data_IF_150257267015
#
_entry.id   IF_150257267015
#
_cell.length_a   1.000
_cell.length_b   1.000
_cell.length_c   1.000
_cell.angle_alpha   90.00
_cell.angle_beta   90.00
_cell.angle_gamma   90.00
#
_symmetry.space_group_name_H-M   'P 1'
#
loop_
_entity.id
_entity.type
_entity.pdbx_description
1 polymer ?
#
# COMPACT_ATOMS: atom_id res chain seq x y z
N UNK A 1 5.59 -11.29 3.87
CA UNK A 1 4.89 -10.98 3.00
C UNK A 1 4.85 -11.27 1.40
N UNK A 2 5.80 -11.45 0.90
CA UNK A 2 5.46 -11.71 -0.78
C UNK A 2 4.72 -12.26 -0.81
N UNK A 3 4.73 -13.61 -0.16
CA UNK A 3 4.22 -15.12 -0.69
C UNK A 3 2.64 -14.71 -0.17
N UNK A 4 2.46 -13.89 0.70
CA UNK A 4 0.78 -13.74 1.11
C UNK A 4 0.70 -12.54 -0.33
N UNK A 5 1.21 -11.40 -0.37
CA UNK A 5 0.85 -10.57 -1.12
C UNK A 5 0.72 -11.21 -2.88
N UNK A 6 1.09 -12.28 -3.42
CA UNK A 6 1.36 -13.12 -4.52
C UNK A 6 -0.38 -14.33 -4.62
N UNK A 7 -0.25 -14.72 -3.05
CA UNK A 7 -1.60 -15.49 -2.96
C UNK A 7 -2.64 -14.59 -2.98
N UNK A 8 -2.83 -13.29 -2.58
CA UNK A 8 -4.16 -12.44 -2.47
C UNK A 8 -3.75 -12.12 -3.92
N UNK A 9 -3.07 -11.76 -4.54
CA UNK A 9 -2.73 -11.48 -6.07
C UNK A 9 -4.01 -12.12 -6.97
N UNK A 10 -3.62 -13.51 -6.88
CA UNK A 10 -3.73 -14.70 -7.53
C UNK A 10 -5.60 -15.19 -7.11
N UNK A 11 -6.14 -14.57 -6.11
CA UNK A 11 -7.02 -14.87 -5.74
C UNK A 11 -7.91 -14.78 -6.55
N UNK A 12 -9.77 -15.67 -6.90
CA UNK A 12 -10.30 -14.85 -8.24
C UNK A 12 -11.15 -13.67 -7.44
N UNK A 13 -10.78 -13.47 -6.27
CA UNK A 13 -11.54 -12.19 -5.79
C UNK A 13 -10.66 -10.71 -5.67
N UNK A 14 -9.56 -10.97 -6.68
CA UNK A 14 -9.05 -10.05 -6.22
C UNK A 14 -9.03 -9.19 -7.23
N UNK A 15 -9.66 -9.15 -8.48
CA UNK A 15 -9.91 -8.22 -9.85
C UNK A 15 -10.38 -6.77 -9.30
N UNK A 16 -11.09 -6.68 -8.59
CA UNK A 16 -10.75 -4.85 -7.98
C UNK A 16 -10.22 -4.44 -7.40
N UNK A 17 -9.15 -4.76 -7.00
CA UNK A 17 -8.08 -4.45 -6.13
C UNK A 17 -6.25 -4.94 -6.97
N UNK A 18 -6.30 -4.66 -8.41
CA UNK A 18 -5.41 -5.11 -8.68
C UNK A 18 -4.60 -3.61 -9.45
N UNK A 19 -5.67 -2.60 -9.85
CA UNK A 19 -5.35 -1.49 -10.06
C UNK A 19 -5.71 -0.56 -9.04
N UNK A 20 -5.40 0.93 -9.17
CA UNK A 20 -5.76 1.79 -8.05
C UNK A 20 -7.03 2.39 -8.56
N UNK A 21 -7.90 3.06 -7.78
CA UNK A 21 -9.03 3.75 -8.05
C UNK A 21 -9.31 5.42 -8.54
N UNK A 22 -9.27 5.23 -9.94
CA UNK A 22 -8.81 6.42 -10.64
C UNK A 22 -10.32 7.36 -10.30
N UNK A 23 -9.70 8.11 -9.29
CA UNK A 23 -10.19 9.51 -8.76
C UNK A 23 -10.91 10.35 -9.97
N UNK A 24 -10.53 10.26 -11.14
CA UNK A 24 -11.05 11.27 -11.85
C UNK A 24 -12.29 11.09 -12.70
N UNK A 25 -12.54 9.41 -12.58
CA UNK A 25 -13.84 8.49 -12.79
C UNK A 25 -15.01 8.72 -11.72
N UNK A 26 -14.28 8.71 -10.42
CA UNK A 26 -14.91 8.39 -9.21
C UNK A 26 -14.48 9.13 -8.41
N UNK A 27 -15.63 10.76 -8.76
CA UNK A 27 -14.70 11.83 -7.93
C UNK A 27 -15.43 12.14 -6.57
N UNK A 28 -16.50 11.39 -5.91
CA UNK A 28 -16.80 11.11 -5.09
C UNK A 28 -16.42 10.20 -4.08
N UNK A 29 -15.32 9.53 -4.24
CA UNK A 29 -14.54 8.48 -3.44
C UNK A 29 -13.64 9.23 -2.63
N UNK A 30 -13.15 10.20 -2.21
CA UNK A 30 -12.29 10.80 -1.60
C UNK A 30 -13.26 11.57 -0.56
N UNK A 31 -15.04 11.65 -0.69
CA UNK A 31 -15.58 12.27 0.31
C UNK A 31 -15.76 11.25 1.20
N UNK A 32 -16.13 10.15 0.66
CA UNK A 32 -16.25 8.86 1.58
C UNK A 32 -14.98 8.33 2.07
N UNK A 33 -13.83 7.84 2.15
CA UNK A 33 -12.63 7.83 2.20
C UNK A 33 -12.20 8.43 2.46
N UNK A 34 -11.79 9.01 3.55
CA UNK A 34 -10.97 9.71 4.26
C UNK A 34 -9.12 9.13 4.43
N UNK A 35 -8.96 7.43 4.55
CA UNK A 35 -7.72 7.62 5.09
C UNK A 35 -7.44 6.23 3.63
N UNK A 36 -6.55 6.72 2.68
CA UNK A 36 -5.98 6.25 1.73
C UNK A 36 -4.79 5.49 2.06
N UNK A 37 -4.35 4.11 1.87
CA UNK A 37 -3.35 3.40 2.12
C UNK A 37 -1.92 4.13 1.46
N UNK A 38 -1.56 5.16 0.65
CA UNK A 38 -0.46 5.67 0.79
C UNK A 38 -0.01 6.86 2.07
N UNK A 39 -1.05 6.88 2.68
CA UNK A 39 -0.76 8.11 4.01
C UNK A 39 -1.43 7.26 5.42
N UNK A 40 -1.45 5.83 5.61
CA UNK A 40 -1.43 5.21 6.09
C UNK A 40 -0.20 4.77 6.92
N UNK A 41 0.37 5.44 7.92
CA UNK A 41 1.14 5.23 8.84
C UNK A 41 2.66 3.97 8.48
N UNK A 42 3.37 4.60 7.65
CA UNK A 42 5.29 4.87 8.55
C UNK A 42 5.61 5.30 9.50
N UNK A 43 4.92 5.07 10.90
CA UNK A 43 4.90 5.72 12.10
C UNK A 43 5.95 4.49 12.62
N UNK A 44 6.87 3.95 11.91
CA UNK A 44 8.31 3.12 12.14
C UNK A 44 9.72 3.56 11.44
N UNK A 45 10.37 4.13 11.15
CA UNK A 45 11.58 4.13 10.51
C UNK A 45 11.74 5.21 9.94
N UNK A 46 11.07 5.83 9.20
CA UNK A 46 11.74 7.38 8.14
C UNK A 46 12.62 8.00 9.28
N UNK A 47 12.19 8.22 10.64
CA UNK A 47 13.00 9.22 11.45
C UNK A 47 14.57 8.82 12.00
N UNK A 48 14.56 7.09 11.82
CA UNK A 48 16.04 6.77 12.03
C UNK A 48 17.20 6.76 10.91
N UNK A 49 16.58 6.45 9.57
CA UNK A 49 17.41 6.08 8.20
C UNK A 49 17.29 7.19 8.13
N UNK A 50 16.79 8.99 8.09
CA UNK A 50 17.04 10.20 7.43
C UNK A 50 18.02 10.78 8.32
N UNK A 51 18.13 10.43 9.72
CA UNK A 51 19.22 11.00 10.63
C UNK A 51 20.45 10.23 10.39
N UNK A 52 20.60 8.83 9.65
CA UNK A 52 22.24 8.19 9.66
C UNK A 52 22.21 8.39 8.44
N UNK A 53 21.49 8.80 7.30
CA UNK A 53 21.84 9.53 5.75
C UNK A 53 22.53 10.61 5.91
N UNK A 54 21.81 11.29 6.93
CA UNK A 54 22.18 12.92 6.89
C UNK A 54 23.21 13.01 7.44
N UNK A 55 23.79 12.15 8.30
CA UNK A 55 25.05 12.67 9.19
C UNK A 55 26.48 12.04 8.87
N UNK A 56 26.48 10.72 7.32
CA UNK A 56 27.45 10.72 6.95
C UNK A 56 27.57 11.31 5.70
N UNK A 57 27.34 12.19 5.19
CA UNK A 57 27.00 12.49 3.71
C UNK A 57 27.92 13.99 3.97
N UNK A 58 29.53 13.83 4.27
CA UNK A 58 30.27 14.77 4.18
C UNK A 58 30.62 15.29 2.86
N UNK A 59 30.11 16.67 2.90
CA UNK A 59 30.69 17.25 1.65
C UNK A 59 31.66 16.76 0.41
N UNK A 60 31.37 16.81 -0.98
CA UNK A 60 32.41 16.45 -1.64
C UNK A 60 32.46 14.72 -2.32
N UNK A 61 32.38 14.44 -3.65
CA UNK A 61 32.70 13.38 -4.20
C UNK A 61 31.38 12.38 -4.18
N UNK A 62 30.33 12.75 -5.02
CA UNK A 62 29.40 11.87 -6.10
C UNK A 62 29.55 12.60 -7.74
N UNK A 63 30.60 13.01 -8.25
CA UNK A 63 30.79 13.03 -9.88
C UNK A 63 31.04 11.57 -10.25
N UNK A 64 30.64 11.48 -11.08
CA UNK A 64 30.94 9.61 -11.60
C UNK A 64 29.94 8.75 -10.86
N UNK A 65 29.12 7.73 -11.78
CA UNK A 65 28.67 6.60 -12.15
C UNK A 65 27.43 5.79 -10.95
N UNK A 66 26.01 6.54 -10.41
CA UNK A 66 24.73 5.76 -10.27
C UNK A 66 24.08 6.59 -11.04
N UNK A 67 23.51 6.34 -11.97
CA UNK A 67 21.79 7.43 -12.11
C UNK A 67 20.85 6.47 -11.65
N UNK A 68 20.38 5.56 -10.12
CA UNK A 68 19.97 4.74 -10.16
C UNK A 68 18.88 5.37 -9.04
N UNK A 69 19.55 6.63 -8.14
CA UNK A 69 18.80 6.79 -7.28
C UNK A 69 17.58 8.18 -7.32
N UNK A 70 18.16 8.99 -8.67
CA UNK A 70 16.87 9.89 -8.93
C UNK A 70 15.63 10.07 -9.21
N UNK A 71 15.05 8.38 -8.97
CA UNK A 71 13.39 8.66 -9.50
C UNK A 71 12.39 8.50 -8.45
N UNK A 72 12.78 8.21 -6.93
CA UNK A 72 12.18 7.83 -6.02
C UNK A 72 11.50 9.53 -5.82
N UNK A 73 12.81 10.39 -5.31
CA UNK A 73 12.28 11.52 -4.47
C UNK A 73 11.68 12.63 -5.89
N UNK A 74 11.87 12.27 -6.98
CA UNK A 74 11.33 12.98 -8.47
C UNK A 74 9.38 12.69 -7.99
N UNK A 75 8.92 11.19 -7.72
CA UNK A 75 8.19 11.13 -7.62
C UNK A 75 7.11 11.81 -6.58
N UNK A 76 8.06 11.79 -5.28
CA UNK A 76 7.16 11.79 -4.05
C UNK A 76 7.31 13.47 -3.67
N UNK A 77 8.01 14.26 -4.92
CA UNK A 77 7.69 15.78 -4.63
C UNK A 77 7.13 16.49 -6.39
N UNK A 78 6.71 15.32 -6.94
CA UNK A 78 5.87 16.04 -7.86
C UNK A 78 4.52 15.53 -8.17
N UNK A 79 3.82 14.47 -7.49
CA UNK A 79 2.33 14.19 -7.13
C UNK A 79 1.87 15.80 -6.64
N UNK A 80 0.92 16.12 -7.04
CA UNK A 80 -0.17 17.17 -6.39
C UNK A 80 -0.52 16.18 -5.19
N UNK A 81 -0.75 16.75 -4.30
CA UNK A 81 -1.50 16.11 -3.05
C UNK A 81 -2.95 15.61 -3.45
N UNK A 82 -3.39 16.24 -4.09
CA UNK A 82 -4.97 15.53 -4.37
C UNK A 82 -5.00 14.45 -5.25
N UNK A 83 -4.08 13.19 -5.69
CA UNK A 83 -4.72 11.81 -6.59
C UNK A 83 -4.32 11.00 -5.55
N UNK A 84 -4.91 11.15 -4.33
CA UNK A 84 -4.60 9.82 -2.74
C UNK A 84 -5.47 8.82 -3.49
N UNK A 85 -6.49 8.96 -3.90
CA UNK A 85 -7.24 7.48 -4.61
C UNK A 85 -6.81 6.73 -5.66
N UNK A 86 -5.41 7.03 -6.46
CA UNK A 86 -4.80 6.24 -7.10
C UNK A 86 -3.92 5.18 -6.34
N UNK A 87 -3.72 5.25 -4.88
CA UNK A 87 -3.29 4.36 -4.29
C UNK A 87 -3.35 4.03 -3.28
N UNK A 88 -4.51 3.23 -3.92
CA UNK A 88 -5.09 2.12 -2.48
C UNK A 88 -5.63 0.58 -3.19
N UNK A 89 -4.42 -0.11 -4.09
CA UNK A 89 -4.81 -1.39 -4.64
C UNK A 89 -3.34 -2.57 -3.97
N UNK A 90 -3.06 -3.28 -4.83
CA UNK A 90 -2.60 -4.33 -4.61
C UNK A 90 -0.90 -3.79 -5.37
N UNK A 91 -1.34 -3.04 -6.41
CA UNK A 91 0.61 -2.51 -7.14
C UNK A 91 0.98 -1.82 -5.62
N UNK A 92 0.09 -0.90 -5.22
CA UNK A 92 0.92 0.43 -4.24
C UNK A 92 1.65 -1.24 -3.35
N UNK A 93 0.81 -1.68 -2.75
CA UNK A 93 1.51 -2.88 -1.71
C UNK A 93 2.65 -3.45 -1.91
N UNK A 94 2.44 -3.86 -3.26
CA UNK A 94 4.03 -4.17 -4.37
C UNK A 94 5.40 -3.42 -3.93
N UNK A 95 4.76 -2.03 -4.22
CA UNK A 95 5.56 -1.06 -4.53
C UNK A 95 6.36 -0.42 -2.80
N UNK A 96 5.68 -0.79 -1.90
CA UNK A 96 5.92 -0.40 -0.85
C UNK A 96 6.47 -1.63 -0.14
N UNK A 97 6.21 -2.82 -0.41
CA UNK A 97 6.72 -3.99 -0.71
C UNK A 97 8.35 -4.32 -0.75
N UNK A 98 8.59 -3.55 -2.12
CA UNK A 98 9.96 -3.76 -2.89
C UNK A 98 10.64 -2.89 -1.96
N UNK A 99 10.44 -1.53 -1.69
CA UNK A 99 11.00 -0.51 -0.83
C UNK A 99 11.50 -0.49 0.58
N UNK A 100 10.99 -1.46 1.16
CA UNK A 100 10.88 -2.04 2.46
C UNK A 100 9.94 -1.42 3.25
N UNK A 101 9.32 -0.89 2.82
CA UNK A 101 8.30 0.36 3.82
C UNK A 101 7.38 -0.51 4.87
N UNK A 102 7.22 -1.67 4.81
CA UNK A 102 6.92 -2.47 6.08
C UNK A 102 8.05 -2.63 6.92
N UNK A 103 8.40 -2.56 8.04
CA UNK A 103 9.08 -2.78 9.20
C UNK A 103 8.34 -4.58 9.40
N UNK A 104 7.21 -4.43 9.82
CA UNK A 104 6.45 -5.81 10.17
C UNK A 104 5.52 -5.93 9.27
N UNK A 105 5.29 -7.55 9.62
CA UNK A 105 4.15 -8.15 8.55
C UNK A 105 2.89 -7.63 9.12
N UNK A 106 2.64 -6.98 10.50
CA UNK A 106 1.34 -6.44 11.02
C UNK A 106 1.05 -5.16 10.19
N UNK A 107 2.43 -4.40 9.93
CA UNK A 107 2.33 -2.93 9.25
C UNK A 107 1.08 -3.47 7.43
N UNK A 108 1.87 -4.53 7.07
CA UNK A 108 1.09 -4.92 5.79
C UNK A 108 -0.33 -5.20 6.06
N UNK A 109 -0.28 -6.01 6.91
CA UNK A 109 -1.95 -6.69 7.23
C UNK A 109 -2.62 -5.38 7.38
N UNK A 110 -2.36 -4.35 7.71
CA UNK A 110 -2.98 -2.96 8.37
C UNK A 110 -3.79 -2.08 7.11
N UNK A 111 -2.19 -2.62 6.19
CA UNK A 111 -2.32 -1.75 5.25
C UNK A 111 -3.66 -2.45 4.12
N UNK A 112 -3.24 -4.04 4.44
CA UNK A 112 -4.26 -4.97 3.18
C UNK A 112 -5.83 -4.55 4.38
N UNK A 113 -5.90 -4.70 4.88
CA UNK A 113 -7.27 -4.63 5.42
C UNK A 113 -7.73 -3.05 5.34
N UNK A 114 -7.35 -2.08 5.52
CA UNK A 114 -7.44 -0.60 5.26
C UNK A 114 -8.03 -0.68 3.61
N UNK A 115 -7.19 -1.08 2.66
CA UNK A 115 -7.86 -1.30 1.12
C UNK A 115 -8.73 -1.95 1.35
N UNK A 116 -9.25 -2.86 2.18
CA UNK A 116 -10.77 -3.95 2.30
C UNK A 116 -11.49 -3.22 2.97
N UNK A 117 -11.34 -2.89 3.75
CA UNK A 117 -12.46 -1.58 4.57
C UNK A 117 -12.90 -0.37 3.84
N UNK A 118 -12.05 0.39 3.32
CA UNK A 118 -12.63 1.14 2.59
C UNK A 118 -13.30 1.02 1.04
N UNK A 119 -13.02 -0.17 0.20
CA UNK A 119 -13.91 -1.02 -0.69
C UNK A 119 -15.16 -1.06 0.09
N UNK A 120 -14.97 -1.98 0.79
CA UNK A 120 -16.64 -1.91 2.17
C UNK A 120 -17.32 -0.46 2.57
N UNK A 121 -16.95 0.68 2.63
CA UNK A 121 -17.25 1.72 3.30
C UNK A 121 -17.98 2.21 2.06
N UNK A 122 -17.21 2.29 0.91
CA UNK A 122 -17.41 3.08 -0.41
C UNK A 122 -18.72 2.79 -1.50
N UNK A 123 -18.34 1.16 -1.17
CA UNK A 123 -19.36 0.34 -1.87
C UNK A 123 -20.39 -0.42 -1.26
N UNK A 124 -21.74 0.18 -1.28
CA UNK A 124 -23.31 -0.47 -1.06
C UNK A 124 -22.80 -2.73 -0.69
N UNK A 125 -23.57 -3.11 0.54
CA UNK A 125 -23.56 -4.69 0.63
C UNK A 125 -23.65 -5.18 -0.25
N UNK A 126 -24.95 -4.54 -1.39
CA UNK A 126 -25.56 -5.00 -2.43
C UNK A 126 -24.66 -5.25 -3.54
N UNK A 127 -23.12 -4.86 -3.50
CA UNK A 127 -22.71 -4.77 -4.44
C UNK A 127 -21.83 -5.80 -4.76
N UNK A 128 -21.09 -6.15 -6.05
CA UNK A 128 -20.25 -6.99 -6.20
C UNK A 128 -18.73 -6.83 -5.41
N UNK A 129 -18.71 -5.31 -5.45
CA UNK A 129 -17.60 -4.68 -5.02
C UNK A 129 -17.14 -5.39 -3.66
N UNK A 130 -18.54 -5.14 -2.66
CA UNK A 130 -17.85 -4.98 -1.38
C UNK A 130 -18.62 -6.84 -0.85
N UNK A 131 -19.19 -7.35 -1.69
CA UNK A 131 -19.31 -8.93 -1.48
C UNK A 131 -17.67 -9.65 -2.05
N UNK A 132 -17.17 -8.93 -2.56
CA UNK A 132 -15.74 -9.47 -3.20
C UNK A 132 -14.30 -9.03 -2.19
N UNK A 133 -15.16 -7.59 -1.54
CA UNK A 133 -13.73 -7.18 -0.61
C UNK A 133 -14.35 -8.07 1.16
N UNK A 134 -15.21 -8.97 1.32
CA UNK A 134 -15.49 -10.05 2.17
C UNK A 134 -14.95 -10.97 1.89
N UNK A 135 -15.13 -11.55 0.86
CA UNK A 135 -14.41 -12.83 -0.04
C UNK A 135 -13.06 -12.42 -0.08
N UNK A 136 -11.76 -11.34 -0.10
CA UNK A 136 -10.33 -11.28 -0.23
C UNK A 136 -10.02 -10.93 1.25
N UNK A 137 -10.83 -10.30 2.49
CA UNK A 137 -10.23 -10.34 4.13
C UNK A 137 -10.31 -11.83 4.53
N UNK A 138 -11.76 -12.87 3.83
CA UNK A 138 -11.50 -13.96 4.52
C UNK A 138 -10.21 -14.93 3.74
N UNK A 139 -10.08 -14.37 2.34
CA UNK A 139 -8.68 -15.27 1.91
C UNK A 139 -7.43 -14.68 2.40
N UNK A 140 -7.48 -13.65 2.88
CA UNK A 140 -6.03 -12.91 3.33
C UNK A 140 -6.64 -13.63 5.15
N UNK A 141 -7.01 -13.50 5.32
CA UNK A 141 -7.29 -14.80 7.41
C UNK A 141 -6.56 -15.90 6.64
N UNK A 142 -6.98 -16.50 5.65
CA UNK A 142 -6.66 -18.21 5.50
C UNK A 142 -5.10 -18.17 5.18
N UNK A 143 -4.47 -16.98 4.22
CA UNK A 143 -3.21 -17.04 3.77
C UNK A 143 -2.25 -16.94 4.80
N UNK A 144 -2.91 -15.94 5.94
CA UNK A 144 -2.02 -15.52 7.31
C UNK A 144 -1.95 -16.80 7.74
N UNK A 145 -2.76 -17.62 8.30
CA UNK A 145 -2.96 -18.74 8.96
C UNK A 145 -2.12 -20.05 8.23
N UNK A 146 -1.97 -20.01 6.90
CA UNK A 146 -1.62 -21.03 5.91
C UNK A 146 -0.02 -21.01 6.06
N UNK A 147 0.67 -19.62 6.84
CA UNK A 147 1.72 -19.34 6.92
C UNK A 147 2.24 -19.09 7.87
N UNK A 148 1.48 -19.18 8.98
CA UNK A 148 1.92 -19.55 10.45
C UNK A 148 1.39 -18.47 11.60
N UNK A 149 0.89 -17.21 10.76
CA UNK A 149 0.70 -16.36 11.46
C UNK A 149 -1.12 -16.21 12.07
N UNK A 150 -0.57 -15.96 13.43
CA UNK A 150 -1.93 -15.65 14.14
C UNK A 150 -2.35 -14.73 14.27
N UNK A 151 -3.38 -14.05 12.95
CA UNK A 151 -3.95 -12.50 13.43
C UNK A 151 -5.26 -12.51 13.20
N UNK A 152 -6.08 -11.70 13.59
CA UNK A 152 -7.30 -11.97 13.62
C UNK A 152 -7.87 -10.39 13.18
N UNK A 153 -8.42 -10.86 11.48
CA UNK A 153 -9.14 -9.23 10.73
C UNK A 153 -9.93 -9.02 11.45
#
# INVERSE_FOLDING_TARGET
MEAVLKEMRAHPAAWPFQKPVNTDEVKDYLDVVKKPMGESGSVAGVGGFIDVLMNEMNFSVMVVGYIRVCACLYCFLSLPANHTGDLEDLSMMDFKLENNSYALIEDFIEDAKLMLDNCKLYNPESTVYHKTAIRMEKALQDILKSVGVDYRL
#
